data_IF_681348248275
#
_entry.id   IF_681348248275
#
_cell.length_a   1.000
_cell.length_b   1.000
_cell.length_c   1.000
_cell.angle_alpha   90.00
_cell.angle_beta   90.00
_cell.angle_gamma   90.00
#
_symmetry.space_group_name_H-M   'P 1'
#
loop_
_entity.id
_entity.type
_entity.pdbx_description
1 polymer ?
#
# COMPACT_ATOMS: atom_id res chain seq x y z
N UNK A 1 47.22 26.91 42.59
CA UNK A 1 47.37 28.75 42.91
C UNK A 1 45.38 29.06 42.43
N UNK A 2 45.15 29.69 43.72
CA UNK A 2 43.99 30.66 43.51
C UNK A 2 42.84 30.43 42.87
N UNK A 3 41.89 30.04 43.67
CA UNK A 3 40.85 30.66 44.60
C UNK A 3 39.93 31.54 44.13
N UNK A 4 38.67 31.92 43.68
CA UNK A 4 38.01 32.75 44.54
C UNK A 4 36.39 32.32 44.01
N UNK A 5 35.82 31.58 45.03
CA UNK A 5 34.78 32.01 45.72
C UNK A 5 33.67 33.58 45.36
N UNK A 6 32.39 33.18 45.04
CA UNK A 6 31.46 33.95 46.32
C UNK A 6 30.16 34.20 45.22
N UNK A 7 28.97 33.32 45.69
CA UNK A 7 28.13 33.55 46.59
C UNK A 7 27.05 34.44 46.36
N UNK A 8 26.08 34.11 46.57
CA UNK A 8 24.50 35.06 47.22
C UNK A 8 23.61 35.41 46.60
N UNK A 9 22.50 34.94 46.71
CA UNK A 9 21.30 35.57 47.21
C UNK A 9 20.15 35.64 46.73
N UNK A 10 18.93 34.60 47.08
CA UNK A 10 17.92 35.13 46.95
C UNK A 10 16.88 36.26 46.69
N UNK A 11 16.17 35.80 46.18
CA UNK A 11 14.52 36.76 46.82
C UNK A 11 13.59 35.53 45.95
N UNK A 12 12.65 34.97 46.68
CA UNK A 12 11.27 34.48 46.60
C UNK A 12 10.27 35.94 46.26
N UNK A 13 9.43 35.59 45.79
CA UNK A 13 8.19 36.58 45.46
C UNK A 13 7.20 35.46 44.68
N UNK A 14 6.01 35.63 45.66
CA UNK A 14 4.91 35.21 45.48
C UNK A 14 4.10 35.10 44.49
N UNK A 15 2.89 33.97 44.70
CA UNK A 15 1.27 34.03 44.03
C UNK A 15 1.41 34.84 42.49
N UNK A 16 0.58 34.01 41.69
CA UNK A 16 -0.20 34.24 40.61
C UNK A 16 -1.02 32.77 40.49
N UNK A 17 -1.85 32.76 40.79
CA UNK A 17 -3.05 31.39 40.56
C UNK A 17 -4.14 32.26 39.71
N UNK A 18 -3.63 32.03 38.43
CA UNK A 18 -4.82 32.20 37.43
C UNK A 18 -5.23 31.13 36.98
N UNK A 19 -6.51 30.53 37.08
CA UNK A 19 -7.03 28.91 36.59
C UNK A 19 -7.54 29.53 35.36
N UNK A 20 -6.62 28.98 34.15
CA UNK A 20 -6.86 29.24 32.70
C UNK A 20 -7.69 28.26 32.90
N UNK A 21 -8.82 27.86 32.42
CA UNK A 21 -9.91 26.79 32.19
C UNK A 21 -10.04 26.41 30.42
N UNK A 22 -9.03 25.78 30.35
CA UNK A 22 -8.72 25.00 28.90
C UNK A 22 -10.03 24.71 28.88
N UNK A 23 -10.89 25.08 27.95
CA UNK A 23 -11.74 24.72 27.01
C UNK A 23 -11.63 23.58 26.08
N UNK A 24 -11.63 22.20 26.68
CA UNK A 24 -10.92 21.29 25.62
C UNK A 24 -12.03 21.51 24.53
N UNK A 25 -11.88 21.93 23.26
CA UNK A 25 -12.57 21.77 21.96
C UNK A 25 -12.47 20.02 21.65
N UNK A 26 -13.31 19.34 21.91
CA UNK A 26 -13.30 17.62 21.61
C UNK A 26 -13.72 17.78 20.18
N UNK A 27 -12.32 18.26 18.73
CA UNK A 27 -12.61 17.82 17.48
C UNK A 27 -13.31 16.27 17.43
N UNK A 28 -13.90 16.10 16.75
CA UNK A 28 -14.53 15.07 16.49
C UNK A 28 -13.32 14.62 15.73
N UNK A 29 -11.92 13.49 15.99
CA UNK A 29 -11.32 13.23 14.95
C UNK A 29 -12.08 12.41 13.57
N UNK A 30 -12.48 13.12 12.58
CA UNK A 30 -12.68 12.60 11.09
C UNK A 30 -11.60 11.20 11.09
N UNK A 31 -12.87 10.05 11.68
CA UNK A 31 -11.64 8.91 11.69
C UNK A 31 -11.85 8.27 10.02
N UNK A 32 -10.99 8.39 9.45
CA UNK A 32 -10.72 8.31 7.71
C UNK A 32 -10.77 6.38 8.24
N UNK A 33 -11.21 5.92 7.24
CA UNK A 33 -11.71 4.39 7.66
C UNK A 33 -10.60 4.31 6.77
N UNK A 34 -9.38 3.91 7.71
CA UNK A 34 -7.88 3.53 7.14
C UNK A 34 -8.39 2.08 6.42
N UNK A 35 -8.26 1.78 5.33
CA UNK A 35 -8.67 0.68 4.25
C UNK A 35 -7.00 -0.20 4.93
N UNK A 36 -7.14 -1.32 5.68
CA UNK A 36 -5.92 -1.82 6.51
C UNK A 36 -5.26 -2.88 5.25
N UNK A 37 -5.82 -3.39 4.65
CA UNK A 37 -5.69 -4.43 3.88
C UNK A 37 -5.71 -4.26 2.01
N UNK A 38 -5.00 -4.74 1.25
CA UNK A 38 -4.62 -4.32 -0.37
C UNK A 38 -4.20 -5.75 -0.90
N UNK A 39 -4.69 -5.79 -2.23
CA UNK A 39 -4.32 -6.79 -3.01
C UNK A 39 -3.36 -5.65 -4.17
N UNK A 40 -2.15 -6.41 -4.37
CA UNK A 40 -1.45 -5.76 -5.68
C UNK A 40 -1.13 -6.62 -6.47
N UNK A 41 -0.65 -6.38 -7.33
CA UNK A 41 -0.15 -6.84 -8.71
C UNK A 41 1.40 -6.17 -9.49
N UNK A 42 1.81 -6.95 -9.31
CA UNK A 42 3.43 -6.63 -9.81
C UNK A 42 3.76 -6.90 -11.03
N UNK A 43 3.20 -6.37 -12.65
CA UNK A 43 3.41 -6.54 -13.76
C UNK A 43 3.48 -8.34 -13.81
N UNK A 44 1.72 -8.01 -13.68
CA UNK A 44 1.22 -9.57 -13.60
C UNK A 44 -0.21 -9.28 -14.03
N UNK A 45 -1.17 -9.94 -14.59
CA UNK A 45 -2.32 -9.98 -14.74
C UNK A 45 -2.49 -9.13 -15.96
N UNK A 46 -4.11 -8.30 -15.80
CA UNK A 46 -4.11 -7.30 -16.55
C UNK A 46 -3.44 -6.29 -17.01
N UNK A 47 -2.35 -5.84 -16.25
CA UNK A 47 -1.21 -4.76 -16.04
C UNK A 47 -0.53 -5.58 -17.59
N UNK A 48 -0.47 -6.56 -17.96
CA UNK A 48 0.69 -7.48 -19.02
C UNK A 48 -0.28 -7.31 -20.31
N UNK A 49 -0.20 -6.20 -21.07
CA UNK A 49 -0.80 -6.16 -22.28
C UNK A 49 -0.31 -7.06 -23.25
N UNK A 50 -0.65 -7.58 -24.05
CA UNK A 50 0.21 -8.64 -25.25
C UNK A 50 0.89 -7.72 -26.48
N UNK A 51 2.21 -7.95 -25.84
CA UNK A 51 3.44 -7.46 -26.90
C UNK A 51 3.72 -6.34 -26.38
N UNK A 52 3.17 -5.55 -25.13
CA UNK A 52 4.17 -4.54 -24.83
C UNK A 52 4.85 -4.99 -23.56
N UNK A 53 5.81 -5.33 -23.56
CA UNK A 53 7.47 -5.65 -23.06
C UNK A 53 7.52 -4.04 -22.12
N UNK A 54 7.17 -2.78 -22.33
CA UNK A 54 7.82 -2.09 -21.13
C UNK A 54 6.89 -2.70 -20.17
N UNK A 55 5.59 -3.10 -19.79
CA UNK A 55 4.64 -2.91 -18.49
C UNK A 55 5.04 -4.50 -17.89
N UNK A 56 5.64 -5.20 -18.87
CA UNK A 56 6.12 -6.77 -18.03
C UNK A 56 7.51 -7.28 -18.49
N UNK A 57 8.47 -7.75 -17.87
CA UNK A 57 8.06 -8.13 -16.21
C UNK A 57 8.79 -6.13 -15.43
N UNK A 58 8.56 -6.31 -14.15
CA UNK A 58 9.24 -5.20 -13.51
C UNK A 58 10.72 -5.76 -13.34
N UNK A 59 11.58 -4.66 -13.28
CA UNK A 59 12.91 -4.72 -13.33
C UNK A 59 13.34 -3.33 -12.94
N UNK A 60 14.53 -4.10 -11.66
CA UNK A 60 15.24 -3.45 -10.93
C UNK A 60 16.76 -3.63 -11.74
N UNK A 61 17.57 -2.50 -11.51
CA UNK A 61 19.04 -3.13 -12.16
C UNK A 61 20.08 -2.28 -10.92
N UNK A 62 21.18 -2.70 -10.77
CA UNK A 62 22.00 -2.17 -10.22
C UNK A 62 23.17 -1.08 -11.16
N UNK A 63 23.83 -0.39 -10.54
CA UNK A 63 24.67 0.92 -11.09
C UNK A 63 25.75 -0.44 -12.06
N UNK A 64 25.96 -1.44 -12.32
CA UNK A 64 26.70 -2.30 -13.35
C UNK A 64 25.78 -2.79 -14.82
N UNK A 65 24.38 -2.60 -14.29
CA UNK A 65 23.46 -2.87 -15.03
C UNK A 65 22.56 -4.49 -15.29
N UNK A 66 23.55 -4.82 -14.02
CA UNK A 66 22.93 -6.49 -13.75
C UNK A 66 21.17 -6.44 -13.25
N UNK A 67 20.63 -7.29 -13.57
CA UNK A 67 19.06 -7.02 -13.20
C UNK A 67 18.61 -7.64 -12.63
N UNK A 68 17.39 -7.81 -11.83
CA UNK A 68 16.17 -8.62 -11.28
C UNK A 68 15.09 -7.82 -12.26
N UNK A 69 14.22 -8.79 -12.53
CA UNK A 69 13.16 -8.87 -13.75
C UNK A 69 12.40 -9.71 -12.55
N UNK A 70 11.02 -9.15 -12.31
CA UNK A 70 10.05 -9.62 -11.34
C UNK A 70 8.46 -9.48 -11.85
N UNK A 71 7.90 -10.46 -11.40
CA UNK A 71 5.86 -10.52 -11.55
C UNK A 71 5.89 -11.73 -10.45
N UNK A 72 4.56 -10.80 -10.30
CA UNK A 72 4.04 -11.47 -8.83
C UNK A 72 2.55 -10.79 -9.04
N UNK A 73 2.22 -11.24 -7.79
CA UNK A 73 0.78 -10.89 -6.96
C UNK A 73 0.56 -10.85 -5.80
N UNK A 74 -0.38 -10.63 -5.15
CA UNK A 74 -0.76 -11.15 -3.60
C UNK A 74 -1.50 -9.54 -2.55
N UNK A 75 -1.82 -9.61 -1.54
CA UNK A 75 -2.19 -9.38 -0.30
C UNK A 75 -1.39 -8.49 0.62
N UNK A 76 -1.39 -8.05 1.24
CA UNK A 76 -1.06 -6.96 2.29
C UNK A 76 -1.72 -6.49 3.30
N UNK A 77 -1.97 -6.45 4.41
CA UNK A 77 -2.43 -5.73 5.52
C UNK A 77 -1.39 -4.87 6.37
N UNK A 78 -1.96 -3.31 6.36
CA UNK A 78 -0.98 -2.57 6.88
C UNK A 78 -1.29 -2.49 8.48
N UNK A 79 -1.93 -2.88 8.86
CA UNK A 79 -2.28 -2.47 10.58
C UNK A 79 -1.21 -4.09 10.97
N UNK A 80 -1.45 -4.77 10.71
CA UNK A 80 -1.05 -6.57 10.89
C UNK A 80 0.54 -6.79 10.58
N UNK A 81 1.06 -5.54 9.58
CA UNK A 81 2.25 -5.58 9.24
C UNK A 81 2.46 -7.14 8.40
N UNK A 82 1.57 -7.52 7.95
CA UNK A 82 1.62 -9.08 7.21
C UNK A 82 1.64 -8.81 5.53
N UNK A 83 2.33 -9.58 4.89
CA UNK A 83 2.04 -9.76 3.62
C UNK A 83 1.87 -11.49 3.39
N UNK A 84 1.10 -11.63 1.99
CA UNK A 84 0.79 -13.28 1.62
C UNK A 84 0.52 -12.76 -0.27
N UNK A 85 2.14 -12.84 -0.36
CA UNK A 85 2.08 -12.98 -1.76
C UNK A 85 3.43 -13.65 -2.42
N UNK A 86 3.43 -13.76 -4.01
CA UNK A 86 4.06 -15.14 -4.59
C UNK A 86 4.37 -14.36 -6.30
N UNK A 87 5.38 -14.51 -6.60
CA UNK A 87 5.47 -14.48 -7.57
C UNK A 87 7.16 -15.20 -8.77
N UNK A 88 7.32 -14.86 -9.81
CA UNK A 88 8.59 -15.50 -10.59
C UNK A 88 9.50 -14.18 -10.48
N UNK A 89 11.27 -15.02 -10.64
CA UNK A 89 11.82 -14.00 -10.86
C UNK A 89 13.09 -14.42 -11.47
N UNK A 90 13.84 -13.44 -12.57
CA UNK A 90 14.76 -14.04 -13.54
C UNK A 90 15.94 -13.02 -13.50
N UNK A 91 17.36 -13.38 -12.36
CA UNK A 91 18.25 -12.70 -12.43
C UNK A 91 19.36 -12.90 -13.74
N UNK A 92 19.59 -11.56 -14.48
CA UNK A 92 20.15 -11.22 -15.62
C UNK A 92 21.19 -10.13 -15.39
N UNK A 93 22.86 -10.84 -16.41
CA UNK A 93 23.64 -10.01 -16.38
C UNK A 93 23.60 -9.15 -17.67
N UNK A 94 24.08 -8.14 -17.44
CA UNK A 94 24.02 -6.58 -18.30
C UNK A 94 24.67 -7.20 -19.51
N UNK A 95 24.75 -8.09 -19.85
CA UNK A 95 25.30 -9.07 -21.14
C UNK A 95 23.63 -9.28 -21.63
N UNK A 96 22.81 -9.64 -20.45
CA UNK A 96 21.58 -10.14 -21.05
C UNK A 96 21.65 -11.60 -21.14
N UNK A 97 22.72 -12.50 -20.23
CA UNK A 97 22.79 -13.97 -19.80
C UNK A 97 22.10 -13.88 -18.50
N UNK A 98 21.18 -15.27 -18.71
CA UNK A 98 20.16 -15.11 -17.52
C UNK A 98 21.14 -16.22 -16.97
N UNK A 99 21.34 -16.01 -15.12
CA UNK A 99 22.20 -16.46 -14.09
C UNK A 99 21.30 -17.18 -13.72
N UNK A 100 20.06 -16.95 -13.42
CA UNK A 100 19.06 -17.45 -11.96
C UNK A 100 17.67 -16.76 -12.30
N UNK A 101 16.57 -18.11 -12.29
CA UNK A 101 15.33 -18.03 -12.20
C UNK A 101 14.87 -18.36 -11.19
N UNK A 102 13.75 -17.90 -10.60
CA UNK A 102 13.00 -19.03 -9.46
C UNK A 102 11.36 -18.21 -8.96
N UNK A 103 11.29 -18.63 -7.41
CA UNK A 103 10.19 -17.43 -6.99
C UNK A 103 10.37 -16.91 -6.00
N UNK A 104 9.65 -15.85 -6.03
CA UNK A 104 9.69 -15.41 -4.61
C UNK A 104 8.47 -15.42 -4.02
N UNK A 105 8.44 -14.99 -2.29
CA UNK A 105 7.12 -15.29 -1.27
C UNK A 105 7.57 -13.86 -0.85
N UNK A 106 6.56 -13.17 -0.29
CA UNK A 106 6.45 -12.08 0.90
C UNK A 106 5.46 -12.70 1.75
N UNK A 107 5.80 -12.61 3.71
CA UNK A 107 5.32 -12.64 4.17
C UNK A 107 5.20 -11.70 5.80
N UNK A 108 5.98 -10.58 5.29
CA UNK A 108 6.13 -9.39 5.61
C UNK A 108 6.02 -8.25 5.14
N UNK A 109 4.96 -7.17 5.36
CA UNK A 109 4.82 -6.12 5.36
C UNK A 109 5.98 -5.05 6.51
N UNK A 110 7.13 -4.44 5.64
CA UNK A 110 8.01 -3.80 6.44
C UNK A 110 7.17 -1.96 6.53
N UNK A 111 6.73 -1.49 5.37
CA UNK A 111 6.00 -0.54 5.63
C UNK A 111 5.22 -0.25 4.43
N UNK A 112 4.21 0.66 4.69
CA UNK A 112 3.56 0.79 2.79
C UNK A 112 3.07 2.54 3.21
N UNK A 113 3.86 3.34 2.46
CA UNK A 113 3.16 4.88 2.18
C UNK A 113 2.15 4.74 1.45
N UNK A 114 0.84 5.74 1.77
CA UNK A 114 -0.25 5.70 0.40
C UNK A 114 -0.04 6.90 -0.51
N UNK A 115 -0.33 7.06 -1.03
CA UNK A 115 -0.65 8.21 -2.18
C UNK A 115 -1.48 8.48 -2.32
N UNK A 116 -2.76 7.92 -2.32
CA UNK A 116 -4.37 8.24 -2.01
C UNK A 116 -4.80 6.97 -3.12
N UNK A 117 -6.02 7.24 -3.56
CA UNK A 117 -6.71 7.04 -4.68
C UNK A 117 -6.87 7.51 -5.88
N UNK A 118 -6.28 6.61 -6.72
CA UNK A 118 -5.84 7.54 -8.27
C UNK A 118 -7.41 8.41 -8.61
N UNK A 119 -7.17 9.50 -8.46
CA UNK A 119 -8.03 10.26 -8.45
C UNK A 119 -8.72 10.14 -10.36
N UNK A 120 -10.15 9.58 -9.97
CA UNK A 120 -10.94 8.72 -10.77
C UNK A 120 -10.70 10.08 -12.31
N UNK A 121 -9.93 9.72 -13.56
CA UNK A 121 -9.79 10.39 -14.62
C UNK A 121 -10.31 11.42 -14.75
N UNK A 122 -10.50 12.82 -13.89
CA UNK A 122 -11.49 13.80 -14.33
C UNK A 122 -10.00 14.82 -14.38
N UNK A 123 -8.93 14.75 -15.43
CA UNK A 123 -9.08 15.98 -15.88
C UNK A 123 -7.37 16.65 -16.88
N UNK A 124 -7.27 14.55 -17.73
CA UNK A 124 -7.00 15.28 -18.87
C UNK A 124 -8.34 15.35 -19.84
N UNK A 125 -8.21 16.64 -20.44
CA UNK A 125 -9.44 17.16 -21.03
C UNK A 125 -9.16 16.25 -22.57
N UNK A 126 -10.34 15.48 -22.63
CA UNK A 126 -10.93 15.43 -23.61
C UNK A 126 -12.21 16.58 -23.20
N UNK A 127 -12.00 17.43 -24.11
CA UNK A 127 -13.13 18.60 -24.72
C UNK A 127 -14.45 17.79 -25.32
N UNK A 128 -15.14 17.04 -24.39
CA UNK A 128 -16.38 16.79 -25.18
C UNK A 128 -17.05 18.02 -25.45
N UNK A 129 -17.93 18.53 -26.44
CA UNK A 129 -18.39 19.44 -26.98
C UNK A 129 -19.50 19.87 -26.62
N UNK A 130 -20.27 21.01 -26.40
CA UNK A 130 -21.19 21.47 -25.72
C UNK A 130 -22.54 20.44 -25.57
N UNK A 131 -23.31 20.29 -24.84
CA UNK A 131 -24.34 19.87 -24.80
C UNK A 131 -24.70 18.30 -24.76
N UNK A 132 -24.48 17.47 -23.32
CA UNK A 132 -24.81 16.26 -22.78
C UNK A 132 -25.27 16.40 -21.42
N UNK A 133 -26.17 16.12 -21.04
CA UNK A 133 -26.96 16.21 -19.74
C UNK A 133 -26.06 15.56 -19.00
N UNK A 134 -26.52 15.89 -17.45
CA UNK A 134 -25.70 15.40 -16.34
C UNK A 134 -26.04 14.07 -16.14
N UNK A 135 -24.81 13.42 -16.15
CA UNK A 135 -24.64 11.66 -15.82
C UNK A 135 -25.16 11.79 -14.52
N UNK A 136 -26.51 11.64 -14.78
CA UNK A 136 -26.77 10.49 -13.42
C UNK A 136 -25.95 9.96 -12.83
N UNK A 137 -26.09 10.30 -10.92
CA UNK A 137 -24.52 9.55 -10.99
C UNK A 137 -24.79 7.99 -10.71
N UNK A 138 -23.61 7.32 -11.29
CA UNK A 138 -23.67 5.65 -11.54
C UNK A 138 -23.80 5.53 -10.20
N UNK A 139 -24.56 4.76 -9.71
CA UNK A 139 -24.16 3.77 -8.55
C UNK A 139 -22.66 3.37 -8.31
N UNK A 140 -22.06 3.64 -7.52
CA UNK A 140 -20.85 3.77 -6.56
C UNK A 140 -20.16 2.30 -7.28
N UNK A 141 -19.05 2.21 -7.80
CA UNK A 141 -18.71 0.71 -8.09
C UNK A 141 -18.14 0.26 -6.85
N UNK A 142 -18.86 -1.04 -6.27
CA UNK A 142 -18.60 -1.72 -5.30
C UNK A 142 -17.19 -2.69 -5.09
N UNK A 143 -16.27 -2.29 -6.24
CA UNK A 143 -14.82 -2.68 -6.08
C UNK A 143 -13.79 -2.28 -5.51
N UNK A 144 -12.58 -2.73 -5.91
CA UNK A 144 -11.51 -2.42 -4.90
C UNK A 144 -11.17 -1.20 -5.70
N UNK A 145 -10.55 -0.34 -5.07
CA UNK A 145 -10.28 0.92 -5.64
C UNK A 145 -8.61 0.95 -5.74
N UNK A 146 -7.96 1.26 -7.23
CA UNK A 146 -6.77 1.38 -7.33
C UNK A 146 -6.51 2.89 -6.73
N UNK A 147 -5.56 2.35 -6.07
CA UNK A 147 -4.64 3.20 -4.99
C UNK A 147 -3.16 3.69 -5.42
N UNK A 148 -2.55 4.19 -5.35
CA UNK A 148 -1.31 5.07 -5.19
C UNK A 148 -0.71 4.73 -4.37
N UNK A 149 1.05 4.54 -3.67
CA UNK A 149 1.71 4.35 -2.71
C UNK A 149 2.80 3.86 -2.91
N UNK A 150 3.89 3.34 -2.12
CA UNK A 150 4.62 2.61 -1.83
C UNK A 150 4.87 1.64 -0.55
N UNK A 151 4.97 0.71 -1.10
CA UNK A 151 5.39 -0.76 0.29
C UNK A 151 6.13 -1.35 0.12
N UNK A 152 7.17 -1.60 1.14
CA UNK A 152 7.99 -2.36 1.34
C UNK A 152 7.97 -3.65 2.06
N UNK A 153 8.79 -4.46 1.38
CA UNK A 153 8.23 -6.22 1.79
C UNK A 153 9.39 -6.76 2.17
N UNK A 154 9.46 -7.56 2.99
CA UNK A 154 10.56 -8.54 2.97
C UNK A 154 9.88 -9.72 2.23
N UNK A 155 11.02 -10.17 1.79
CA UNK A 155 11.11 -11.70 0.86
C UNK A 155 11.84 -12.66 0.76
N UNK A 156 11.65 -13.53 0.34
CA UNK A 156 12.68 -14.68 0.23
C UNK A 156 12.58 -15.13 -0.71
N UNK A 157 13.47 -15.33 -1.64
CA UNK A 157 14.10 -15.75 -3.05
C UNK A 157 14.42 -16.83 -3.33
N UNK A 158 13.61 -18.08 -3.73
CA UNK A 158 13.59 -19.16 -3.88
C UNK A 158 14.05 -19.94 -5.09
N UNK A 159 15.72 -19.36 -5.27
CA UNK A 159 16.35 -20.12 -7.14
C UNK A 159 15.60 -21.53 -7.22
N UNK A 160 15.80 -22.12 -8.62
CA UNK A 160 15.80 -23.11 -9.17
C UNK A 160 16.18 -24.09 -8.14
N UNK A 161 17.90 -23.77 -8.50
CA UNK A 161 19.09 -24.07 -7.93
C UNK A 161 19.81 -23.56 -7.09
N UNK A 162 19.90 -24.30 -5.85
CA UNK A 162 20.60 -23.31 -4.65
C UNK A 162 20.16 -23.12 -3.30
N UNK A 163 20.45 -22.26 -2.65
CA UNK A 163 19.91 -21.84 -1.26
C UNK A 163 19.23 -20.88 -1.55
N UNK A 164 18.07 -20.73 -0.93
CA UNK A 164 17.57 -19.27 -0.87
C UNK A 164 17.81 -17.96 0.11
N UNK A 165 17.89 -17.00 -0.48
CA UNK A 165 18.26 -15.87 0.35
C UNK A 165 17.05 -14.94 0.48
N UNK A 166 16.73 -14.37 1.52
CA UNK A 166 16.33 -13.03 1.65
C UNK A 166 16.74 -11.83 1.05
N UNK A 167 16.13 -10.66 0.71
CA UNK A 167 15.62 -9.64 0.31
C UNK A 167 14.84 -9.01 0.69
N UNK A 168 15.00 -7.31 0.22
CA UNK A 168 14.07 -6.43 0.74
C UNK A 168 13.30 -5.52 -0.65
N UNK A 169 12.20 -5.74 -0.85
CA UNK A 169 11.97 -5.61 -1.95
C UNK A 169 10.99 -4.34 -1.62
N UNK A 170 10.86 -3.14 -2.41
CA UNK A 170 9.88 -2.01 -2.42
C UNK A 170 9.34 -1.79 -4.15
N UNK A 171 8.27 -1.62 -3.76
CA UNK A 171 7.32 -1.86 -4.68
C UNK A 171 6.69 -0.06 -4.67
N UNK A 172 6.72 0.59 -5.99
CA UNK A 172 5.94 1.75 -5.87
C UNK A 172 5.25 1.84 -6.93
N UNK A 173 3.82 2.38 -6.81
CA UNK A 173 2.95 2.78 -7.81
C UNK A 173 2.61 3.86 -7.70
N UNK A 174 2.97 4.75 -8.91
CA UNK A 174 2.81 6.14 -9.00
C UNK A 174 1.65 6.60 -9.33
N UNK A 175 0.52 6.32 -8.73
CA UNK A 175 -0.71 6.51 -8.64
C UNK A 175 -0.83 7.89 -7.33
N UNK A 176 -2.00 8.39 -7.97
CA UNK A 176 -2.71 9.56 -7.04
C UNK A 176 -1.59 10.42 -6.69
N UNK A 177 -1.30 11.29 -5.41
CA UNK A 177 -0.70 12.48 -5.44
C UNK A 177 0.86 11.88 -4.76
N UNK A 178 1.42 11.66 -5.50
CA UNK A 178 2.64 11.43 -5.95
C UNK A 178 3.98 12.37 -5.54
N UNK A 179 4.88 12.23 -4.53
CA UNK A 179 5.70 12.87 -4.32
C UNK A 179 6.51 12.58 -5.40
N UNK A 180 6.94 14.26 -5.48
CA UNK A 180 8.20 13.90 -6.93
C UNK A 180 9.40 13.22 -6.63
N UNK A 181 9.40 12.91 -5.88
CA UNK A 181 11.21 11.86 -5.79
C UNK A 181 10.76 10.91 -5.88
N UNK A 182 9.48 10.73 -5.93
CA UNK A 182 8.86 8.79 -6.32
C UNK A 182 8.15 8.72 -7.29
N UNK A 183 7.94 9.61 -8.48
CA UNK A 183 7.45 9.64 -9.80
C UNK A 183 7.74 8.70 -10.84
N UNK A 184 8.55 7.39 -10.34
CA UNK A 184 9.13 6.47 -11.29
C UNK A 184 8.17 5.11 -10.48
N UNK A 185 7.12 4.75 -11.15
CA UNK A 185 6.88 3.44 -11.09
C UNK A 185 7.79 2.25 -11.37
N UNK A 186 7.98 1.29 -10.36
CA UNK A 186 8.61 0.01 -10.73
C UNK A 186 8.95 -0.28 -8.86
N UNK A 187 10.04 -0.92 -9.04
CA UNK A 187 10.63 -1.99 -8.12
C UNK A 187 12.35 -1.69 -7.94
N UNK A 188 12.53 -1.84 -6.47
CA UNK A 188 14.06 -1.94 -5.94
C UNK A 188 14.25 -3.01 -5.44
N UNK A 189 15.30 -3.40 -4.99
CA UNK A 189 15.51 -4.54 -4.91
C UNK A 189 16.79 -4.53 -4.19
N UNK A 190 16.77 -4.88 -2.43
CA UNK A 190 18.23 -5.28 -2.12
C UNK A 190 18.17 -6.40 -1.39
N UNK A 191 19.87 -7.38 -1.45
CA UNK A 191 19.63 -8.47 -1.37
C UNK A 191 20.58 -8.90 0.50
N UNK A 192 19.88 -9.54 1.43
CA UNK A 192 20.59 -9.57 2.68
C UNK A 192 21.63 -9.96 2.44
N UNK A 193 21.79 -10.86 1.84
CA UNK A 193 23.29 -11.94 1.92
C UNK A 193 24.65 -11.01 1.68
N UNK A 194 24.93 -10.03 0.50
CA UNK A 194 25.51 -9.23 -0.03
C UNK A 194 25.59 -8.13 0.30
N UNK A 195 24.54 -7.49 0.38
CA UNK A 195 24.09 -5.46 0.42
C UNK A 195 24.11 -5.24 -0.71
N UNK A 196 24.04 -6.27 -2.00
CA UNK A 196 23.81 -5.83 -3.02
C UNK A 196 22.62 -4.91 -3.31
N UNK A 197 22.47 -3.85 -4.15
CA UNK A 197 21.49 -2.85 -4.28
C UNK A 197 20.98 -2.49 -5.80
N UNK A 198 19.61 -2.97 -6.08
CA UNK A 198 19.14 -2.89 -7.63
C UNK A 198 18.35 -1.86 -6.98
N UNK A 199 18.64 -0.31 -7.23
CA UNK A 199 18.47 0.92 -7.35
C UNK A 199 17.57 1.34 -8.33
N UNK A 200 17.96 1.09 -9.26
CA UNK A 200 17.31 1.95 -10.45
C UNK A 200 16.22 1.11 -11.01
N UNK A 201 14.93 1.78 -10.93
CA UNK A 201 13.27 1.14 -11.42
C UNK A 201 13.46 1.23 -13.26
N UNK A 202 13.95 0.16 -13.44
CA UNK A 202 14.01 -0.09 -15.52
C UNK A 202 12.68 -0.27 -15.77
N UNK A 203 11.29 -0.27 -15.11
CA UNK A 203 10.48 -0.76 -16.04
C UNK A 203 9.45 -1.57 -14.87
N UNK A 204 8.24 -1.96 -15.75
CA UNK A 204 7.17 -2.64 -15.04
C UNK A 204 6.32 -1.84 -14.87
N UNK A 205 4.81 -2.48 -14.40
CA UNK A 205 4.00 -1.94 -13.92
C UNK A 205 3.50 -2.52 -12.83
N UNK A 206 3.10 -1.68 -11.79
CA UNK A 206 2.36 -2.03 -10.44
C UNK A 206 0.92 -1.24 -10.18
N UNK A 207 0.52 -1.78 -9.53
CA UNK A 207 -0.80 -1.66 -9.22
C UNK A 207 -1.58 -2.18 -7.57
N UNK A 208 -1.82 -0.67 -6.95
CA UNK A 208 -2.14 -1.18 -5.40
C UNK A 208 -3.83 -0.95 -5.26
N UNK A 209 -4.40 -1.82 -4.72
CA UNK A 209 -5.95 -2.07 -5.23
C UNK A 209 -6.58 -1.88 -3.82
N UNK A 210 -7.15 -1.09 -3.19
CA UNK A 210 -7.37 -1.06 -1.65
C UNK A 210 -8.80 -1.91 -1.79
N UNK A 211 -8.66 -2.88 -0.57
CA UNK A 211 -10.01 -3.50 0.23
C UNK A 211 -10.78 -2.84 0.84
N UNK A 212 -12.26 -2.37 0.46
CA UNK A 212 -12.74 -2.25 1.32
C UNK A 212 -13.17 -3.14 2.37
N UNK A 213 -13.23 -2.43 3.79
CA UNK A 213 -13.94 -3.65 4.97
C UNK A 213 -15.21 -3.80 4.55
N UNK A 214 -15.72 -5.23 4.51
CA UNK A 214 -16.81 -5.84 4.14
C UNK A 214 -17.85 -5.26 5.61
N UNK A 215 -19.24 -4.17 5.19
CA UNK A 215 -19.40 -4.12 6.30
C UNK A 215 -20.72 -5.03 6.35
N UNK A 216 -20.31 -5.79 7.62
CA UNK A 216 -20.82 -6.83 7.44
C UNK A 216 -22.26 -6.73 8.40
N UNK A 217 -23.20 -6.28 7.10
CA UNK A 217 -24.72 -6.34 7.55
C UNK A 217 -25.34 -7.54 8.50
N UNK A 218 -24.81 -7.00 9.75
CA UNK A 218 -25.56 -7.94 10.79
C UNK A 218 -26.92 -7.90 11.15
N UNK A 219 -27.41 -6.42 10.44
CA UNK A 219 -28.89 -6.20 10.44
C UNK A 219 -29.72 -7.00 9.70
N UNK A 220 -29.13 -8.22 9.02
CA UNK A 220 -30.60 -9.07 8.35
C UNK A 220 -31.16 -10.24 8.89
N UNK A 221 -30.32 -10.89 9.88
CA UNK A 221 -30.47 -11.49 10.82
C UNK A 221 -31.77 -11.52 11.80
N UNK A 222 -31.64 -10.55 11.80
CA UNK A 222 -33.07 -10.35 13.14
C UNK A 222 -34.28 -10.55 12.68
N UNK A 223 -34.75 -10.34 11.31
CA UNK A 223 -36.26 -10.13 10.87
C UNK A 223 -36.88 -11.65 10.51
N UNK A 224 -36.46 -12.66 10.69
CA UNK A 224 -36.94 -13.90 10.78
C UNK A 224 -37.69 -14.68 11.57
N UNK A 225 -37.87 -14.14 12.72
CA UNK A 225 -38.51 -14.51 13.88
C UNK A 225 -39.58 -14.11 14.49
N UNK A 226 -41.07 -13.31 13.67
CA UNK A 226 -42.30 -13.58 14.04
C UNK A 226 -43.53 -14.04 13.40
N UNK A 227 -43.48 -15.53 12.99
CA UNK A 227 -44.81 -15.86 12.36
C UNK A 227 -45.25 -16.00 13.15
N UNK A 228 -46.49 -15.23 13.27
CA UNK A 228 -47.57 -15.68 14.45
C UNK A 228 -47.78 -17.12 14.30
N UNK A 229 -47.94 -17.95 15.21
CA UNK A 229 -49.12 -19.29 15.57
C UNK A 229 -50.32 -18.74 15.43
N UNK A 230 -50.82 -19.14 14.17
CA UNK A 230 -52.04 -19.14 13.92
C UNK A 230 -53.06 -20.85 14.84
N UNK A 231 -53.20 -20.39 16.36
CA UNK A 231 -53.99 -21.46 17.11
C UNK A 231 -55.62 -21.29 15.90
N UNK A 232 -55.26 -23.02 15.47
CA UNK A 232 -56.98 -23.97 14.96
C UNK A 232 -57.60 -24.33 15.97
N UNK A 233 -58.49 -23.62 16.16
CA UNK A 233 -59.60 -24.24 17.05
C UNK A 233 -60.53 -25.20 16.15
N UNK A 234 -60.36 -26.50 16.82
CA UNK A 234 -61.09 -27.35 16.55
C UNK A 234 -62.92 -27.70 16.18
N UNK A 235 -63.70 -27.87 15.63
CA UNK A 235 -65.24 -27.65 15.35
C UNK A 235 -65.54 -29.03 15.85
N UNK A 236 -67.06 -28.19 16.56
CA UNK A 236 -67.85 -28.96 17.75
C UNK A 236 -68.74 -30.03 17.00
#
# INVERSE_FOLDING_TARGET
>A
MSTTRVSSIRKMTRLGLSCLAIVLSTIPAITQSNNSSYVFLLASGFLCAPGDTSMCPATAKDDQGDSYEMSGAGTFDVQNKSAKAAGTYTYKLTNGNVLETGVWLADELVSFDSYGAASTLSRQGVAFGPAMSRPRRSPMLSGPMPTGGRAVFRIRLLPMHGPSTTAVLQVNCALGDVPRERSVEGIRLTLDRNKSEYSEEAGGRVMFLAMRPEVSTSAEAQQEKTVPETSEQPPN
#
